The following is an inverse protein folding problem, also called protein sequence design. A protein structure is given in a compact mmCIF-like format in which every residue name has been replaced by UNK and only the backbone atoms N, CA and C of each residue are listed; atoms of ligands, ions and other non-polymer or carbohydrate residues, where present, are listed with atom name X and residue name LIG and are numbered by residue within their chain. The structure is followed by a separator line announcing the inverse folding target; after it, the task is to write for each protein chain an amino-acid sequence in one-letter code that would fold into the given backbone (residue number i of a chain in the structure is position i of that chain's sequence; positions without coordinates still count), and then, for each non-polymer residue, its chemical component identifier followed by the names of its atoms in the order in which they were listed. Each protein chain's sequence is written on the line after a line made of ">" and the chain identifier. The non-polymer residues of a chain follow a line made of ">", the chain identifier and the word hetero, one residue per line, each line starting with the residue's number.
data_IF_798378200692
#
_entry.id   IF_798378200692
#
_cell.length_a   1.000
_cell.length_b   1.000
_cell.length_c   1.000
_cell.angle_alpha   90.00
_cell.angle_beta   90.00
_cell.angle_gamma   90.00
#
_symmetry.space_group_name_H-M   'P 1'
#
loop_
_entity.id
_entity.type
_entity.pdbx_description
1 polymer ?
#
# COMPACT_ATOMS: atom_id res chain seq x y z
N UNK A 1 -1.73 10.86 10.81
CA UNK A 1 -1.96 10.50 9.23
C UNK A 1 -2.51 10.57 8.12
N UNK A 2 -3.73 10.18 9.00
CA UNK A 2 -5.38 10.59 7.71
C UNK A 2 -5.13 12.18 7.25
N UNK A 3 -4.81 12.91 8.02
CA UNK A 3 -4.99 14.71 7.16
C UNK A 3 -3.82 14.30 6.12
N UNK A 4 -3.19 13.49 5.80
CA UNK A 4 -2.20 13.67 4.31
C UNK A 4 -3.50 13.15 3.07
N UNK A 5 -4.28 12.23 3.62
CA UNK A 5 -5.01 12.18 2.52
C UNK A 5 -5.79 13.02 1.64
N UNK A 6 -6.42 14.28 2.22
CA UNK A 6 -6.82 15.01 1.75
C UNK A 6 -5.67 16.35 1.47
N UNK A 7 -4.76 16.38 2.21
CA UNK A 7 -3.77 16.99 1.49
C UNK A 7 -3.07 16.81 0.42
N UNK A 8 -2.74 15.29 0.00
CA UNK A 8 -2.20 14.49 -1.36
C UNK A 8 -3.05 14.76 -2.57
N UNK A 9 -4.27 14.87 -2.10
CA UNK A 9 -5.54 15.64 -3.50
C UNK A 9 -5.37 17.15 -3.59
N UNK A 10 -5.24 18.06 -2.48
CA UNK A 10 -5.47 19.27 -2.99
C UNK A 10 -3.89 19.53 -3.52
N UNK A 11 -2.71 18.94 -3.17
CA UNK A 11 -1.16 19.12 -3.76
C UNK A 11 -1.12 18.51 -4.86
N UNK A 12 -1.58 17.40 -5.42
CA UNK A 12 -1.65 17.10 -7.03
C UNK A 12 -2.21 17.50 -7.55
N UNK A 13 -3.74 18.20 -7.26
CA UNK A 13 -5.21 18.61 -7.72
C UNK A 13 -4.04 20.49 -8.05
N UNK A 14 -3.50 21.09 -7.05
CA UNK A 14 -2.94 22.46 -7.73
C UNK A 14 -1.36 22.18 -8.47
N UNK A 15 -0.92 21.01 -8.88
CA UNK A 15 0.20 20.72 -9.61
C UNK A 15 1.55 21.41 -8.68
N UNK A 16 1.37 20.97 -7.47
CA UNK A 16 2.52 22.00 -6.27
C UNK A 16 3.89 21.44 -6.84
N UNK A 17 4.41 20.50 -7.41
CA UNK A 17 5.18 19.77 -8.18
C UNK A 17 5.60 18.25 -7.28
N UNK A 18 6.62 17.87 -8.27
CA UNK A 18 5.90 15.99 -7.88
C UNK A 18 6.93 15.84 -7.00
N UNK A 19 7.53 16.38 -6.05
CA UNK A 19 8.40 15.88 -4.74
C UNK A 19 7.37 15.82 -3.56
N UNK A 20 6.14 17.04 -3.72
CA UNK A 20 5.33 17.55 -2.70
C UNK A 20 4.31 16.07 -3.02
N UNK A 21 3.87 16.30 -4.27
CA UNK A 21 2.63 14.43 -4.78
C UNK A 21 3.29 13.62 -4.09
N UNK A 22 4.61 13.24 -4.02
CA UNK A 22 5.36 11.81 -3.86
C UNK A 22 5.23 11.86 -2.56
N UNK A 23 5.96 13.14 -1.39
CA UNK A 23 5.70 12.43 -0.11
C UNK A 23 4.39 12.72 0.29
N UNK A 24 3.60 13.69 0.22
CA UNK A 24 1.93 13.72 0.40
C UNK A 24 1.29 12.54 0.44
N UNK A 25 1.88 11.88 -0.49
CA UNK A 25 0.46 10.73 -1.23
C UNK A 25 1.65 9.55 -0.55
N UNK A 26 2.97 9.34 -0.54
CA UNK A 26 3.35 8.28 0.46
C UNK A 26 2.94 8.13 2.09
N UNK A 27 2.89 9.20 2.89
CA UNK A 27 2.38 9.84 3.91
C UNK A 27 0.91 9.34 4.25
N UNK A 28 -0.20 9.48 2.90
CA UNK A 28 -1.63 8.89 2.88
C UNK A 28 -1.19 7.71 2.55
N UNK A 29 -0.75 7.11 2.31
CA UNK A 29 -0.89 5.35 1.99
C UNK A 29 -1.18 5.01 3.17
N UNK A 30 0.36 5.53 4.19
CA UNK A 30 0.33 4.59 5.79
C UNK A 30 -0.54 4.07 6.58
N UNK A 31 -1.41 5.18 6.53
CA UNK A 31 -3.15 5.07 7.55
C UNK A 31 -3.92 4.57 6.15
N UNK A 32 -4.01 4.24 5.43
CA UNK A 32 -5.11 3.68 4.26
C UNK A 32 -4.90 2.43 4.21
N UNK A 33 -3.17 2.06 4.25
CA UNK A 33 -2.65 0.67 4.19
C UNK A 33 -3.35 -0.01 5.24
N UNK A 34 -3.24 0.57 6.71
CA UNK A 34 -3.12 0.04 8.09
C UNK A 34 -5.16 -0.16 7.89
N UNK A 35 -5.65 0.53 7.54
CA UNK A 35 -6.91 0.55 7.50
C UNK A 35 -7.52 -0.50 6.46
N UNK A 36 -7.27 -0.57 5.41
CA UNK A 36 -7.69 -1.57 4.33
C UNK A 36 -7.19 -3.38 5.05
N UNK A 37 -5.80 -3.34 5.92
CA UNK A 37 -5.65 -4.69 6.30
C UNK A 37 -6.61 -4.96 7.68
N UNK A 38 -7.17 -3.88 8.35
CA UNK A 38 -7.66 -3.73 9.78
C UNK A 38 -9.21 -4.50 9.10
N UNK A 39 -9.75 -4.04 7.60
CA UNK A 39 -10.65 -4.20 7.11
C UNK A 39 -11.04 -5.53 6.83
N UNK A 40 -9.86 -6.05 5.98
CA UNK A 40 -9.63 -7.58 5.16
C UNK A 40 -9.90 -8.64 6.43
N UNK A 41 -8.88 -8.15 7.71
CA UNK A 41 -9.41 -9.18 8.56
C UNK A 41 -10.18 -9.49 9.14
N UNK A 42 -11.15 -8.56 9.23
CA UNK A 42 -12.19 -8.45 10.35
C UNK A 42 -13.42 -9.45 9.03
N UNK A 43 -13.02 -8.63 7.69
CA UNK A 43 -14.26 -9.59 6.63
C UNK A 43 -13.21 -11.02 6.72
N UNK A 44 -12.47 -11.57 6.54
CA UNK A 44 -12.09 -13.07 7.05
C UNK A 44 -12.41 -13.46 7.88
N UNK A 45 -12.49 -13.13 9.12
CA UNK A 45 -13.11 -13.36 9.73
C UNK A 45 -14.36 -14.08 10.06
N UNK A 46 -15.00 -13.07 8.93
CA UNK A 46 -16.58 -13.78 9.15
C UNK A 46 -17.11 -14.69 7.51
N UNK A 47 -16.22 -15.08 6.89
CA UNK A 47 -16.49 -15.81 6.07
C UNK A 47 -15.75 -17.25 5.66
N UNK A 48 -15.08 -17.67 6.71
CA UNK A 48 -14.83 -18.89 6.67
C UNK A 48 -13.01 -19.14 6.58
N UNK A 49 -12.61 -20.00 6.85
CA UNK A 49 -10.87 -20.14 6.51
C UNK A 49 -10.44 -20.36 5.32
N UNK A 50 -11.44 -21.01 4.86
CA UNK A 50 -10.68 -21.28 3.51
C UNK A 50 -10.90 -19.50 2.40
N UNK A 51 -12.02 -19.12 2.63
CA UNK A 51 -12.27 -17.69 1.96
C UNK A 51 -11.44 -16.79 2.65
N UNK A 52 -11.50 -16.56 3.97
CA UNK A 52 -10.55 -15.35 4.89
C UNK A 52 -8.67 -15.96 4.59
N UNK A 53 -8.48 -16.91 4.36
CA UNK A 53 -7.00 -17.16 3.87
C UNK A 53 -6.87 -16.20 2.99
N UNK A 54 -7.87 -16.44 1.13
CA UNK A 54 -7.50 -16.06 0.11
C UNK A 54 -8.07 -14.73 0.36
N UNK A 55 -8.48 -13.47 0.60
CA UNK A 55 -9.06 -12.74 1.40
C UNK A 55 -8.01 -11.76 2.23
N UNK A 56 -7.01 -12.53 2.76
CA UNK A 56 -5.72 -12.16 3.67
C UNK A 56 -4.71 -12.02 2.63
N UNK A 57 -4.45 -12.98 1.99
CA UNK A 57 -3.54 -13.09 1.04
C UNK A 57 -3.82 -12.20 0.04
N UNK A 58 -4.27 -11.94 -0.85
CA UNK A 58 -4.78 -10.71 -1.31
C UNK A 58 -5.09 -9.76 -1.10
N UNK A 59 -5.84 -8.84 0.01
CA UNK A 59 -6.23 -7.90 0.27
C UNK A 59 -5.10 -7.37 1.66
N UNK A 60 -4.49 -8.48 2.20
CA UNK A 60 -3.54 -7.76 3.12
C UNK A 60 -2.67 -7.22 2.38
N UNK A 61 -2.47 -7.76 1.69
CA UNK A 61 -1.14 -7.15 0.47
C UNK A 61 -1.73 -6.23 -0.72
N UNK A 62 -2.58 -5.70 -0.40
CA UNK A 62 -3.31 -4.73 -2.01
C UNK A 62 -2.64 -3.87 -2.16
N UNK A 63 -2.32 -2.93 -0.80
CA UNK A 63 -1.29 -1.79 -0.91
C UNK A 63 -0.02 -1.85 -2.01
N UNK A 64 1.02 -3.26 -1.54
CA UNK A 64 1.82 -3.26 -2.69
C UNK A 64 1.34 -3.76 -3.85
N UNK A 65 0.18 -4.77 -3.98
CA UNK A 65 -0.51 -4.98 -5.12
C UNK A 65 -1.04 -3.43 -6.34
N UNK A 66 -1.61 -2.66 -5.79
CA UNK A 66 -1.82 -1.36 -6.21
C UNK A 66 -0.70 -0.85 -6.74
N UNK A 67 -0.07 -0.51 -6.02
CA UNK A 67 1.65 0.24 -6.43
C UNK A 67 1.99 -0.48 -7.52
N UNK A 68 2.39 -1.87 -7.04
CA UNK A 68 3.15 -1.96 -7.68
C UNK A 68 2.41 -2.55 -9.61
N UNK A 69 0.95 -2.53 -9.82
CA UNK A 69 0.43 -2.54 -10.68
C UNK A 69 0.18 -1.06 -11.57
N UNK A 70 0.15 -0.08 -10.66
CA UNK A 70 0.52 1.34 -11.50
C UNK A 70 1.85 1.50 -11.82
N UNK A 71 2.52 1.20 -11.01
CA UNK A 71 4.57 1.33 -11.57
C UNK A 71 4.86 0.69 -12.78
N UNK A 72 3.86 -0.79 -12.81
CA UNK A 72 4.17 -1.59 -13.84
C UNK A 72 3.37 -0.95 -15.18
N UNK A 73 2.26 -0.25 -14.64
CA UNK A 73 1.90 0.50 -16.24
C UNK A 73 2.62 1.16 -16.52
N UNK A 74 3.05 2.33 -15.61
CA UNK A 74 3.95 3.33 -16.01
C UNK A 74 5.69 2.64 -16.67
N UNK A 75 5.64 1.38 -16.81
CA UNK A 75 7.06 1.21 -17.56
C UNK A 75 8.00 0.66 -16.16
N UNK A 76 7.77 1.13 -14.85
CA UNK A 76 9.05 1.38 -13.98
C UNK A 76 8.84 -0.26 -13.32
N UNK A 77 9.46 -1.11 -14.07
CA UNK A 77 9.48 -2.56 -13.57
C UNK A 77 10.67 -2.45 -12.73
N UNK A 78 12.18 -1.37 -12.58
CA UNK A 78 13.34 -1.89 -11.78
C UNK A 78 12.34 -1.63 -10.45
N UNK A 79 11.62 -0.62 -10.35
CA UNK A 79 10.82 0.14 -8.77
C UNK A 79 10.43 -1.07 -8.27
N UNK A 80 9.20 -1.94 -9.39
CA UNK A 80 8.26 -2.97 -8.90
C UNK A 80 9.49 -3.78 -8.00
N UNK A 81 9.99 -4.47 -8.73
CA UNK A 81 11.76 -5.65 -8.48
C UNK A 81 12.15 -4.78 -7.30
N UNK A 82 12.30 -3.49 -7.31
CA UNK A 82 12.81 -2.97 -6.01
C UNK A 82 11.77 -3.17 -4.30
N UNK A 83 10.95 -2.91 -4.66
CA UNK A 83 9.67 -2.78 -3.92
C UNK A 83 9.32 -4.22 -3.28
N UNK A 84 9.10 -5.34 -4.29
CA UNK A 84 9.04 -6.49 -3.57
C UNK A 84 10.24 -6.99 -2.96
N UNK A 85 11.56 -6.80 -3.45
CA UNK A 85 12.64 -7.34 -2.52
C UNK A 85 12.72 -6.79 -1.49
N UNK A 86 12.50 -5.23 -1.15
CA UNK A 86 12.54 -4.60 0.00
C UNK A 86 11.31 -5.03 0.77
N UNK A 87 10.08 -5.38 0.05
CA UNK A 87 9.31 -6.08 1.26
C UNK A 87 9.44 -7.38 2.10
N UNK A 88 10.31 -8.31 1.20
CA UNK A 88 10.87 -9.26 1.88
C UNK A 88 11.48 -9.37 2.54
N UNK A 89 12.53 -8.37 3.10
CA UNK A 89 14.04 -7.87 3.63
C UNK A 89 13.15 -6.67 5.02
N UNK A 90 11.94 -5.99 4.49
CA UNK A 90 11.16 -5.50 5.57
C UNK A 90 10.68 -6.52 6.51
N UNK A 91 10.11 -7.94 6.15
CA UNK A 91 9.18 -8.85 6.77
C UNK A 91 9.86 -9.70 7.56
N UNK A 92 11.58 -10.28 6.86
CA UNK A 92 11.91 -10.84 7.35
C UNK A 92 13.08 -10.77 8.50
N UNK A 93 13.03 -9.17 8.13
CA UNK A 93 14.72 -8.90 9.49
C UNK A 93 14.40 -7.36 10.20
N UNK A 94 12.69 -6.74 9.91
CA UNK A 94 12.44 -5.64 10.51
C UNK A 94 11.48 -5.91 11.28
N UNK A 95 10.30 -6.76 10.84
CA UNK A 95 8.66 -7.19 11.85
C UNK A 95 8.99 -8.04 12.22
N UNK A 96 9.75 -9.14 11.78
CA UNK A 96 10.13 -10.37 12.69
C UNK A 96 11.12 -10.52 13.89
N UNK A 97 12.21 -9.77 13.41
CA UNK A 97 13.04 -9.54 14.27
C UNK A 97 13.14 -8.25 15.38
#
# INVERSE_FOLDING_TARGET
>A
MLVFVPIAFIVGFAHLGGIWEFLTSALAIIPMAKLLGTATEELAARVGSGLGGLLNATFGNATELIIAFFALQAGLTEVVKASLTGSIIGNLLFVLG
#
